data_IF_361261629473
#
_entry.id   IF_361261629473
#
_cell.length_a   1.000
_cell.length_b   1.000
_cell.length_c   1.000
_cell.angle_alpha   90.00
_cell.angle_beta   90.00
_cell.angle_gamma   90.00
#
_symmetry.space_group_name_H-M   'P 1'
#
loop_
_entity.id
_entity.type
_entity.pdbx_description
1 polymer ?
#
# COMPACT_ATOMS: atom_id res chain seq x y z
N UNK A 1 -12.34 13.57 -1.63
CA UNK A 1 -12.16 14.02 -0.20
C UNK A 1 -10.23 13.68 0.15
N UNK A 2 -9.65 14.65 -0.29
CA UNK A 2 -8.51 14.36 -0.35
C UNK A 2 -7.97 14.92 0.93
N UNK A 3 -8.24 15.59 2.25
CA UNK A 3 -7.70 16.21 3.52
C UNK A 3 -7.93 14.33 4.17
N UNK A 4 -9.53 14.09 4.25
CA UNK A 4 -9.42 13.40 5.19
C UNK A 4 -8.41 11.89 5.06
N UNK A 5 -8.06 11.60 3.95
CA UNK A 5 -7.12 10.75 3.30
C UNK A 5 -6.19 10.65 4.06
N UNK A 6 -5.63 11.82 4.30
CA UNK A 6 -4.58 11.99 5.17
C UNK A 6 -4.24 11.19 6.35
N UNK A 7 -5.47 11.12 6.97
CA UNK A 7 -5.00 9.80 8.05
C UNK A 7 -4.72 8.77 7.87
N UNK A 8 -4.65 8.38 6.84
CA UNK A 8 -3.36 7.12 6.33
C UNK A 8 -2.40 7.14 6.40
N UNK A 9 -1.76 8.48 6.76
CA UNK A 9 -0.23 8.60 7.26
C UNK A 9 0.32 7.95 8.53
N UNK A 10 -0.79 7.39 9.30
CA UNK A 10 -0.61 6.55 10.44
C UNK A 10 -0.99 5.26 10.54
N UNK A 11 -0.50 3.99 11.12
CA UNK A 11 -1.69 3.07 11.37
C UNK A 11 -0.74 2.02 10.30
N UNK A 12 -1.65 1.00 10.00
CA UNK A 12 -1.30 -0.52 9.08
C UNK A 12 -2.41 -0.70 8.67
N UNK A 13 -2.22 -1.56 7.57
CA UNK A 13 -3.33 -2.46 6.79
C UNK A 13 -2.80 -3.83 6.83
N UNK A 14 -3.78 -4.50 6.42
CA UNK A 14 -3.79 -6.20 6.18
C UNK A 14 -3.30 -6.14 4.62
N UNK A 15 -2.78 -7.02 4.34
CA UNK A 15 -2.33 -7.59 3.17
C UNK A 15 -3.85 -8.21 2.46
N UNK A 16 -4.67 -8.75 2.95
CA UNK A 16 -6.08 -8.28 2.26
C UNK A 16 -6.60 -7.75 2.06
N UNK A 17 -6.72 -6.30 2.51
CA UNK A 17 -6.97 -5.25 1.85
C UNK A 17 -6.32 -4.52 0.74
N UNK A 18 -5.49 -5.24 0.11
CA UNK A 18 -4.76 -4.43 -1.09
C UNK A 18 -3.79 -5.54 -2.04
N UNK A 19 -3.85 -6.19 -1.62
CA UNK A 19 -3.71 -8.14 -2.24
C UNK A 19 -3.80 -7.63 -3.79
N UNK A 20 -5.00 -7.66 -4.29
CA UNK A 20 -5.72 -7.36 -5.68
C UNK A 20 -4.61 -6.39 -6.29
N UNK A 21 -4.37 -5.30 -5.87
CA UNK A 21 -2.87 -4.54 -6.49
C UNK A 21 -2.00 -5.05 -6.52
N UNK A 22 -1.16 -5.70 -5.56
CA UNK A 22 0.07 -6.95 -5.86
C UNK A 22 0.30 -8.02 -6.53
N UNK A 23 -1.05 -8.37 -7.03
CA UNK A 23 -0.92 -9.99 -7.46
C UNK A 23 -2.18 -10.30 -8.65
N UNK A 24 -3.47 -9.18 -8.89
CA UNK A 24 -4.63 -9.57 -9.36
C UNK A 24 -5.05 -8.21 -9.77
N UNK A 25 -4.84 -6.78 -10.55
CA UNK A 25 -5.27 -6.09 -11.09
C UNK A 25 -5.76 -5.81 -11.81
N UNK A 26 -7.19 -5.09 -11.19
CA UNK A 26 -8.29 -5.51 -12.58
C UNK A 26 -8.46 -6.21 -13.35
N UNK A 27 -8.03 -7.76 -12.38
CA UNK A 27 -7.90 -8.85 -13.35
C UNK A 27 -7.68 -9.00 -14.68
N UNK A 28 -6.75 -8.57 -15.05
CA UNK A 28 -6.31 -8.07 -16.07
C UNK A 28 -4.87 -8.48 -16.31
N UNK A 29 -4.03 -7.34 -15.06
CA UNK A 29 -2.30 -6.83 -15.09
C UNK A 29 -2.38 -8.24 -13.55
N UNK A 30 -0.62 -8.58 -13.88
CA UNK A 30 -0.51 -8.99 -12.76
C UNK A 30 -0.23 -8.15 -11.44
N UNK A 31 0.11 -6.91 -11.77
CA UNK A 31 0.38 -5.59 -10.62
C UNK A 31 -0.21 -4.23 -11.02
N UNK A 32 -0.71 -3.32 -10.11
CA UNK A 32 -0.97 -2.34 -10.51
C UNK A 32 0.05 -1.11 -10.95
N UNK A 33 0.33 -0.98 -12.56
CA UNK A 33 2.04 0.03 -13.10
C UNK A 33 1.16 1.29 -12.25
N UNK A 34 0.90 1.71 -11.56
CA UNK A 34 0.60 2.86 -10.94
C UNK A 34 1.71 2.66 -9.35
N UNK A 35 2.12 1.66 -8.96
CA UNK A 35 2.96 1.38 -7.83
C UNK A 35 4.52 1.31 -8.15
N UNK A 36 5.08 2.03 -7.19
CA UNK A 36 6.49 1.78 -7.45
C UNK A 36 7.04 0.36 -7.29
N UNK A 37 8.10 -0.10 -8.51
CA UNK A 37 8.10 -1.46 -8.44
C UNK A 37 9.07 -1.83 -7.58
N UNK A 38 9.96 -0.91 -6.82
CA UNK A 38 10.85 -1.51 -5.79
C UNK A 38 9.87 -1.95 -4.20
N UNK A 39 8.83 -0.61 -4.35
CA UNK A 39 8.16 -1.11 -2.98
C UNK A 39 7.20 -1.93 -3.49
N UNK A 40 6.57 -2.61 -4.40
CA UNK A 40 5.95 -3.81 -4.49
C UNK A 40 6.56 -4.66 -4.24
N UNK A 41 7.87 -5.20 -4.52
CA UNK A 41 9.08 -6.01 -4.21
C UNK A 41 8.86 -6.17 -2.54
N UNK A 42 9.13 -4.84 -2.09
CA UNK A 42 8.82 -4.99 -0.44
C UNK A 42 7.94 -5.45 -0.25
N UNK A 43 6.76 -5.13 -0.10
CA UNK A 43 5.24 -5.60 -0.24
C UNK A 43 4.77 -7.15 -0.69
N UNK A 44 5.87 -7.58 -1.45
CA UNK A 44 5.58 -8.79 -1.86
C UNK A 44 6.35 -9.54 -0.76
N UNK A 45 7.80 -9.37 -0.67
CA UNK A 45 8.13 -9.75 0.78
C UNK A 45 7.24 -10.50 1.65
N UNK A 46 6.39 -9.51 1.97
CA UNK A 46 5.67 -9.50 3.58
C UNK A 46 4.07 -10.09 3.20
N UNK A 47 4.08 -9.62 2.10
CA UNK A 47 2.40 -10.09 1.80
C UNK A 47 2.88 -11.05 0.75
N UNK A 48 2.61 -12.52 1.19
CA UNK A 48 2.63 -13.30 0.15
C UNK A 48 1.33 -13.95 -0.14
N UNK A 49 1.13 -13.88 -1.94
CA UNK A 49 -0.03 -14.28 -2.57
C UNK A 49 -0.74 -16.07 -1.96
N UNK A 50 -0.12 -16.34 -1.31
CA UNK A 50 -0.78 -17.65 -1.19
C UNK A 50 -0.35 -18.19 0.55
N UNK A 51 0.16 -17.52 1.07
CA UNK A 51 0.13 -17.17 2.85
C UNK A 51 -1.19 -17.78 3.37
N UNK A 52 -1.28 -18.42 4.51
CA UNK A 52 -2.82 -18.63 5.39
C UNK A 52 -2.77 -17.40 6.38
N UNK A 53 -1.25 -16.71 6.44
CA UNK A 53 -1.11 -15.81 7.19
C UNK A 53 -1.63 -14.18 6.32
N UNK A 54 -2.05 -13.38 7.49
CA UNK A 54 -2.84 -12.10 6.74
C UNK A 54 -2.05 -11.06 7.98
N UNK A 55 -0.51 -11.17 7.49
CA UNK A 55 0.11 -10.30 8.37
C UNK A 55 -0.11 -8.20 7.99
N UNK A 56 0.21 -7.73 8.82
CA UNK A 56 -0.27 -6.33 8.78
C UNK A 56 1.30 -5.24 8.38
N UNK A 57 0.84 -4.24 7.10
CA UNK A 57 1.95 -3.48 6.86
C UNK A 57 1.54 -2.10 7.05
N UNK A 58 2.52 -1.20 7.60
CA UNK A 58 2.39 0.45 7.54
C UNK A 58 1.66 1.07 6.27
N UNK A 59 0.63 1.80 6.60
CA UNK A 59 0.06 2.67 5.80
C UNK A 59 0.83 3.97 4.56
N UNK A 60 1.75 4.41 5.47
CA UNK A 60 2.99 4.87 5.50
C UNK A 60 4.18 4.55 5.13
N UNK A 61 4.62 4.09 4.39
CA UNK A 61 6.36 3.55 4.45
C UNK A 61 7.38 4.60 5.03
N UNK A 62 7.10 6.13 5.20
CA UNK A 62 7.95 6.79 5.32
C UNK A 62 8.08 7.11 6.89
N UNK A 63 6.92 7.33 7.76
CA UNK A 63 6.56 7.66 8.70
C UNK A 63 5.41 7.04 9.30
N UNK A 64 5.76 5.35 9.72
CA UNK A 64 4.55 4.74 10.18
C UNK A 64 3.67 4.90 11.45
N UNK A 65 4.63 5.83 11.84
CA UNK A 65 4.05 5.85 13.72
C UNK A 65 3.74 7.37 14.00
N UNK A 66 3.51 8.13 12.71
CA UNK A 66 3.12 10.14 13.14
C UNK A 66 2.79 10.13 12.11
N UNK A 67 1.19 11.16 12.43
CA UNK A 67 0.92 12.11 11.42
C UNK A 67 1.26 13.28 10.84
N UNK A 68 1.77 12.87 9.83
CA UNK A 68 2.41 14.04 8.98
C UNK A 68 2.09 14.26 7.39
N UNK A 69 2.43 14.56 6.65
CA UNK A 69 2.19 14.77 5.29
C UNK A 69 2.94 13.71 4.79
N UNK A 70 3.89 12.90 5.14
CA UNK A 70 4.59 12.44 4.43
C UNK A 70 3.93 10.93 3.44
N UNK A 71 2.70 11.01 3.98
CA UNK A 71 1.64 10.30 3.30
C UNK A 71 1.33 10.52 1.77
N UNK A 72 0.88 12.37 1.30
CA UNK A 72 1.06 13.17 0.55
C UNK A 72 2.11 13.04 -0.86
N UNK A 73 3.33 12.62 -0.13
CA UNK A 73 4.93 12.28 -1.10
C UNK A 73 4.83 11.39 -1.39
N UNK A 74 4.82 9.76 -0.58
CA UNK A 74 4.57 8.72 -0.85
C UNK A 74 3.60 8.60 -2.22
N UNK A 75 2.07 9.02 -1.84
CA UNK A 75 1.46 9.16 -2.92
C UNK A 75 2.12 9.74 -4.77
N UNK A 76 2.97 10.42 -4.41
CA UNK A 76 3.05 11.57 -5.58
C UNK A 76 4.39 10.08 -6.19
N UNK A 77 5.19 9.74 -5.15
CA UNK A 77 6.19 8.99 -5.54
C UNK A 77 5.57 6.94 -6.02
N UNK A 78 4.69 6.85 -6.30
CA UNK A 78 3.79 6.14 -6.58
C UNK A 78 3.70 4.73 -5.30
N UNK A 79 4.03 5.10 -4.08
CA UNK A 79 3.99 4.05 -2.73
C UNK A 79 2.77 4.15 -1.83
N UNK A 80 2.09 4.84 -2.44
CA UNK A 80 0.71 4.92 -2.22
C UNK A 80 -0.29 3.19 -1.65
N UNK A 81 -0.53 3.03 -0.57
CA UNK A 81 -0.42 1.68 -0.26
C UNK A 81 -2.27 0.85 -0.95
N UNK A 82 -3.15 1.67 -0.53
CA UNK A 82 -4.46 1.54 -1.16
C UNK A 82 -5.22 1.94 -2.40
N UNK A 83 -5.71 1.42 -2.97
CA UNK A 83 -6.29 1.82 -4.26
C UNK A 83 -7.44 2.64 -3.97
N UNK A 84 -8.09 2.99 -3.30
CA UNK A 84 -9.47 3.29 -3.20
C UNK A 84 -9.26 4.56 -2.58
N UNK A 85 -9.04 6.01 -3.16
CA UNK A 85 -9.91 7.39 -2.35
C UNK A 85 -9.89 8.07 -3.71
#
# INVERSE_FOLDING_TARGET
MATLSGAHSIGRSRCSSFSDRLYNYKETCAQDPTLDRNYVANLKATCRANGGSDPTVAMDPAMPNRLDNTYYAELKAGRGLLAWM
#
